data_IF_692238403054
#
_entry.id   IF_692238403054
#
_cell.length_a   1.000
_cell.length_b   1.000
_cell.length_c   1.000
_cell.angle_alpha   90.00
_cell.angle_beta   90.00
_cell.angle_gamma   90.00
#
_symmetry.space_group_name_H-M   'P 1'
#
loop_
_entity.id
_entity.type
_entity.pdbx_description
1 polymer ?
#
# COMPACT_ATOMS: atom_id res chain seq x y z
N UNK A 1 -37.22 -28.71 -27.86
CA UNK A 1 -35.56 -28.63 -27.82
C UNK A 1 -35.75 -28.80 -26.46
N UNK A 2 -34.98 -29.33 -25.63
CA UNK A 2 -34.78 -29.13 -24.47
C UNK A 2 -33.83 -27.99 -24.29
N UNK A 3 -34.03 -27.62 -23.31
CA UNK A 3 -33.28 -26.64 -22.56
C UNK A 3 -32.23 -26.95 -21.88
N UNK A 4 -30.93 -27.22 -22.23
CA UNK A 4 -29.88 -27.56 -21.71
C UNK A 4 -29.48 -26.74 -20.65
N UNK A 5 -29.82 -26.92 -19.65
CA UNK A 5 -28.97 -25.40 -18.24
C UNK A 5 -27.70 -25.88 -18.06
N UNK A 6 -26.66 -25.07 -18.18
CA UNK A 6 -25.53 -24.88 -18.05
C UNK A 6 -25.27 -25.75 -17.00
N UNK A 7 -23.90 -26.47 -17.10
CA UNK A 7 -23.12 -27.38 -16.20
C UNK A 7 -22.68 -26.53 -14.96
N UNK A 8 -23.65 -27.09 -14.08
CA UNK A 8 -22.97 -26.33 -12.61
C UNK A 8 -21.51 -25.81 -12.37
N UNK A 9 -20.98 -24.50 -12.99
CA UNK A 9 -19.97 -24.00 -13.23
C UNK A 9 -18.86 -23.92 -11.98
N UNK A 10 -19.71 -24.05 -10.81
CA UNK A 10 -18.70 -24.50 -9.35
C UNK A 10 -19.30 -25.74 -8.67
N UNK A 11 -18.76 -26.38 -8.17
CA UNK A 11 -19.38 -27.71 -7.31
C UNK A 11 -18.88 -27.25 -5.69
N UNK A 12 -18.05 -26.33 -5.05
CA UNK A 12 -17.82 -25.88 -4.09
C UNK A 12 -19.17 -24.64 -3.92
N UNK A 13 -19.60 -25.05 -2.47
CA UNK A 13 -20.99 -24.06 -2.72
C UNK A 13 -21.10 -22.83 -2.20
N UNK A 14 -19.89 -22.27 -2.38
CA UNK A 14 -20.04 -20.93 -1.82
C UNK A 14 -19.35 -19.99 -3.02
N UNK A 15 -19.84 -18.67 -3.35
CA UNK A 15 -19.85 -17.87 -4.43
C UNK A 15 -18.96 -16.73 -4.09
N UNK A 16 -18.58 -16.58 -2.77
CA UNK A 16 -17.84 -15.20 -2.31
C UNK A 16 -16.09 -14.95 -2.64
N UNK A 17 -15.66 -15.83 -3.85
CA UNK A 17 -14.60 -15.47 -4.56
C UNK A 17 -14.47 -15.68 -5.91
N UNK A 18 -13.37 -14.87 -6.62
CA UNK A 18 -13.02 -14.61 -7.78
C UNK A 18 -12.12 -16.09 -8.41
N UNK A 19 -11.59 -17.33 -7.10
CA UNK A 19 -11.03 -18.45 -7.48
C UNK A 19 -11.82 -19.51 -7.84
N UNK A 20 -11.40 -19.98 -8.36
CA UNK A 20 -11.94 -21.50 -9.03
C UNK A 20 -11.85 -22.62 -7.91
N UNK A 21 -12.72 -23.77 -8.42
CA UNK A 21 -12.51 -24.67 -7.54
C UNK A 21 -11.24 -25.38 -7.24
N UNK A 22 -10.18 -25.26 -8.64
CA UNK A 22 -9.48 -25.78 -9.06
C UNK A 22 -8.39 -25.15 -7.65
N UNK A 23 -8.35 -23.73 -8.12
CA UNK A 23 -7.69 -22.82 -6.90
C UNK A 23 -7.53 -22.96 -5.53
N UNK A 24 -8.76 -23.57 -5.31
CA UNK A 24 -9.44 -23.68 -4.06
C UNK A 24 -8.55 -25.06 -3.82
N UNK A 25 -8.55 -25.78 -4.39
CA UNK A 25 -8.01 -27.28 -4.21
C UNK A 25 -6.51 -27.36 -4.08
N UNK A 26 -6.48 -26.38 -5.27
CA UNK A 26 -4.43 -27.01 -4.81
C UNK A 26 -4.29 -25.77 -4.04
N UNK A 27 -5.03 -25.26 -3.83
CA UNK A 27 -4.50 -24.36 -2.19
C UNK A 27 -4.13 -24.91 -1.06
N UNK A 28 -5.52 -25.62 -0.52
CA UNK A 28 -5.48 -26.77 0.77
C UNK A 28 -5.00 -27.95 0.07
N UNK A 29 -5.22 -28.52 -1.00
CA UNK A 29 -4.19 -29.71 -1.04
C UNK A 29 -3.12 -30.40 -1.98
N UNK A 30 -2.65 -29.25 -2.74
CA UNK A 30 -1.83 -28.90 -3.64
C UNK A 30 -2.08 -29.64 -5.46
N UNK A 31 -1.14 -29.25 -5.98
CA UNK A 31 -1.38 -29.87 -7.21
C UNK A 31 -1.80 -31.70 -7.14
N UNK A 32 -0.68 -32.44 -6.23
CA UNK A 32 -1.04 -34.02 -6.07
C UNK A 32 -2.72 -34.45 -6.04
N UNK A 33 -3.26 -33.74 -4.89
CA UNK A 33 -4.84 -33.91 -4.70
C UNK A 33 -5.57 -32.90 -6.17
N UNK A 34 -5.23 -31.84 -6.27
CA UNK A 34 -6.16 -31.59 -7.53
C UNK A 34 -6.11 -33.00 -8.98
N UNK A 35 -5.13 -33.33 -8.79
CA UNK A 35 -4.68 -34.66 -10.28
C UNK A 35 -5.40 -35.74 -9.52
N UNK A 36 -5.45 -36.28 -7.95
CA UNK A 36 -6.30 -37.18 -7.85
C UNK A 36 -7.82 -37.01 -7.80
N UNK A 37 -8.20 -35.67 -7.65
CA UNK A 37 -9.81 -35.40 -8.26
C UNK A 37 -9.89 -35.53 -9.25
N UNK A 38 -9.40 -35.15 -10.05
CA UNK A 38 -9.69 -34.97 -11.53
C UNK A 38 -9.81 -36.88 -12.08
N UNK A 39 -8.55 -37.45 -11.49
CA UNK A 39 -8.55 -39.06 -11.77
C UNK A 39 -9.89 -39.80 -11.69
N UNK A 40 -10.54 -39.61 -9.99
CA UNK A 40 -11.47 -40.09 -9.52
C UNK A 40 -12.75 -39.24 -10.28
N UNK A 41 -13.13 -38.22 -10.95
CA UNK A 41 -14.23 -37.49 -11.65
C UNK A 41 -14.48 -38.56 -13.23
N UNK A 42 -12.93 -38.87 -14.15
CA UNK A 42 -13.06 -39.36 -15.18
C UNK A 42 -14.09 -41.24 -14.53
N UNK A 43 -13.51 -41.46 -13.41
CA UNK A 43 -14.07 -42.89 -13.14
C UNK A 43 -15.44 -43.24 -12.86
N UNK A 44 -15.99 -42.12 -12.85
CA UNK A 44 -18.03 -42.31 -12.98
C UNK A 44 -18.83 -42.40 -11.26
N UNK A 45 -18.02 -43.08 -10.42
CA UNK A 45 -18.35 -43.77 -9.69
C UNK A 45 -18.77 -42.27 -8.22
N UNK A 46 -18.34 -41.12 -8.20
CA UNK A 46 -17.97 -40.55 -6.99
C UNK A 46 -18.82 -39.30 -6.49
N UNK A 47 -19.95 -39.11 -7.07
CA UNK A 47 -20.69 -37.79 -6.89
C UNK A 47 -20.95 -37.32 -5.44
N UNK A 48 -21.52 -38.15 -4.35
CA UNK A 48 -21.98 -37.71 -3.19
C UNK A 48 -20.26 -37.67 -1.81
N UNK A 49 -19.76 -38.16 -2.62
CA UNK A 49 -18.35 -38.19 -1.94
C UNK A 49 -17.52 -37.34 -2.17
N UNK A 50 -17.41 -36.70 -3.39
CA UNK A 50 -16.75 -35.58 -3.98
C UNK A 50 -17.29 -34.47 -4.03
N UNK A 51 -18.36 -34.09 -3.24
CA UNK A 51 -19.40 -33.44 -3.18
C UNK A 51 -19.05 -33.27 -0.99
N UNK A 52 -19.20 -33.92 -0.57
CA UNK A 52 -18.85 -34.23 0.91
C UNK A 52 -17.23 -33.80 1.11
N UNK A 53 -16.15 -33.47 -0.13
CA UNK A 53 -15.01 -33.40 0.16
C UNK A 53 -14.93 -31.70 -0.18
N UNK A 54 -15.97 -31.14 -1.10
CA UNK A 54 -15.56 -29.92 -1.71
C UNK A 54 -16.55 -29.13 -0.37
N UNK A 55 -17.33 -29.69 0.07
CA UNK A 55 -17.78 -28.95 1.17
C UNK A 55 -16.72 -28.50 2.06
N UNK A 56 -15.92 -29.65 2.84
CA UNK A 56 -14.63 -29.22 3.09
C UNK A 56 -13.67 -28.57 2.94
N UNK A 57 -13.67 -28.64 1.48
CA UNK A 57 -12.29 -27.40 1.25
C UNK A 57 -13.21 -26.21 1.06
N UNK A 58 -14.36 -25.90 1.11
CA UNK A 58 -15.15 -24.64 0.94
C UNK A 58 -15.18 -24.23 2.18
N UNK A 59 -15.52 -24.74 3.78
CA UNK A 59 -15.65 -24.63 5.22
C UNK A 59 -14.27 -23.58 5.35
N UNK A 60 -13.30 -24.80 4.89
CA UNK A 60 -12.06 -24.21 5.45
C UNK A 60 -11.52 -22.97 4.39
N UNK A 61 -12.20 -22.68 3.25
CA UNK A 61 -11.86 -21.70 2.21
C UNK A 61 -12.53 -20.00 2.54
N UNK A 62 -13.69 -20.15 2.85
CA UNK A 62 -14.95 -19.34 3.44
C UNK A 62 -14.89 -18.85 4.82
N UNK A 63 -13.48 -19.54 5.95
CA UNK A 63 -13.10 -18.53 6.70
C UNK A 63 -11.68 -18.53 7.13
N UNK A 64 -11.08 -19.04 6.21
CA UNK A 64 -9.75 -18.31 5.99
C UNK A 64 -10.13 -16.88 5.16
N UNK A 65 -10.95 -16.54 4.25
CA UNK A 65 -11.26 -15.44 3.67
C UNK A 65 -11.78 -14.57 4.53
N UNK A 66 -12.64 -14.58 5.02
CA UNK A 66 -13.83 -13.89 5.60
C UNK A 66 -13.08 -13.15 7.31
N UNK A 67 -12.38 -12.35 7.86
CA UNK A 67 -11.94 -12.07 8.86
C UNK A 67 -13.10 -12.11 10.09
N UNK A 68 -14.28 -11.71 9.64
CA UNK A 68 -15.77 -12.40 10.45
C UNK A 68 -16.04 -12.98 11.34
N UNK A 69 -16.17 -14.42 10.15
CA UNK A 69 -15.91 -15.69 10.51
C UNK A 69 -15.12 -15.94 11.00
N UNK A 70 -13.64 -15.44 10.73
CA UNK A 70 -11.98 -16.11 12.03
C UNK A 70 -12.37 -15.77 13.49
N UNK A 71 -13.16 -14.24 13.43
CA UNK A 71 -13.31 -13.58 14.57
C UNK A 71 -14.25 -14.22 15.44
N UNK A 72 -15.84 -14.93 14.84
CA UNK A 72 -16.65 -15.21 15.21
C UNK A 72 -16.11 -16.58 15.71
N UNK A 73 -15.40 -17.63 15.38
CA UNK A 73 -14.98 -18.66 15.80
C UNK A 73 -13.85 -19.30 16.45
N UNK A 74 -12.50 -17.84 16.39
CA UNK A 74 -11.58 -17.63 17.03
C UNK A 74 -12.23 -17.33 18.79
N UNK A 75 -13.30 -16.67 18.80
CA UNK A 75 -14.10 -16.21 20.00
C UNK A 75 -14.98 -16.96 21.12
N UNK A 76 -15.55 -18.04 19.74
CA UNK A 76 -16.17 -19.20 19.95
C UNK A 76 -15.73 -20.58 19.99
N UNK A 77 -15.32 -20.98 21.34
CA UNK A 77 -14.32 -22.45 21.00
C UNK A 77 -15.46 -23.64 20.63
N UNK A 78 -16.69 -23.93 21.09
CA UNK A 78 -17.96 -24.37 20.66
C UNK A 78 -18.41 -24.22 19.63
N UNK A 79 -18.51 -22.96 18.86
CA UNK A 79 -18.56 -23.52 17.18
C UNK A 79 -17.52 -24.09 16.43
N UNK A 80 -16.45 -22.95 16.74
CA UNK A 80 -15.10 -23.84 16.42
C UNK A 80 -15.14 -25.77 16.29
N UNK A 81 -15.16 -25.87 17.53
CA UNK A 81 -15.02 -27.62 17.64
C UNK A 81 -15.96 -27.83 16.88
N UNK A 82 -17.08 -27.56 17.21
CA UNK A 82 -18.41 -28.08 15.84
C UNK A 82 -18.31 -27.84 14.53
N UNK A 83 -17.69 -27.17 13.89
CA UNK A 83 -17.21 -26.79 12.50
C UNK A 83 -16.55 -27.96 12.23
N UNK A 84 -15.10 -28.05 13.38
CA UNK A 84 -14.22 -28.94 12.88
C UNK A 84 -14.77 -30.64 13.05
N UNK A 85 -15.20 -31.17 13.91
CA UNK A 85 -15.81 -32.33 13.76
C UNK A 85 -17.12 -32.39 12.53
N UNK A 86 -17.75 -31.90 12.31
CA UNK A 86 -18.49 -31.67 11.08
C UNK A 86 -17.75 -32.12 9.63
N UNK A 87 -16.49 -31.43 9.83
CA UNK A 87 -15.60 -31.42 8.76
C UNK A 87 -14.85 -32.99 8.44
N UNK A 88 -14.32 -33.01 10.24
CA UNK A 88 -13.31 -34.65 10.23
C UNK A 88 -14.35 -36.03 10.18
N UNK A 89 -16.15 -35.84 10.13
CA UNK A 89 -17.04 -36.91 9.95
C UNK A 89 -17.54 -36.52 8.73
N UNK A 90 -17.28 -35.39 7.77
CA UNK A 90 -17.56 -35.88 6.63
C UNK A 90 -16.54 -36.47 5.67
N UNK A 91 -15.22 -36.13 6.22
CA UNK A 91 -14.04 -37.53 5.58
C UNK A 91 -13.84 -38.83 6.36
N UNK A 92 -14.70 -39.14 7.43
CA UNK A 92 -14.94 -39.90 7.96
C UNK A 92 -15.59 -41.44 7.05
N UNK A 93 -17.03 -40.48 6.68
CA UNK A 93 -18.20 -41.04 5.98
C UNK A 93 -17.73 -41.33 4.80
N UNK A 94 -16.77 -40.15 3.59
CA UNK A 94 -15.97 -40.78 2.36
C UNK A 94 -15.52 -41.76 2.43
N UNK A 95 -14.40 -42.15 3.44
CA UNK A 95 -13.44 -43.08 4.05
C UNK A 95 -14.31 -44.38 4.24
N UNK A 96 -15.38 -44.28 4.80
CA UNK A 96 -16.05 -45.73 5.07
C UNK A 96 -16.53 -45.93 3.60
N UNK A 97 -16.93 -44.95 2.60
CA UNK A 97 -17.29 -45.54 1.00
C UNK A 97 -16.59 -45.83 0.00
N UNK A 98 -14.69 -45.76 0.70
CA UNK A 98 -13.88 -45.77 -0.29
C UNK A 98 -13.39 -47.32 -0.68
N UNK A 99 -14.50 -48.12 0.12
CA UNK A 99 -14.37 -49.34 -0.62
C UNK A 99 -12.75 -49.58 -0.68
N UNK A 100 -11.68 -49.51 -0.45
CA UNK A 100 -9.98 -49.52 -0.24
C UNK A 100 -9.60 -48.91 -1.62
N UNK A 101 -10.19 -48.48 -2.59
CA UNK A 101 -9.72 -47.23 -3.23
C UNK A 101 -8.36 -46.37 -2.89
N UNK A 102 -7.39 -47.09 -3.01
CA UNK A 102 -6.83 -46.45 -2.85
C UNK A 102 -6.08 -44.78 -3.08
N UNK A 103 -6.56 -44.20 -4.57
CA UNK A 103 -6.72 -42.78 -4.58
C UNK A 103 -7.66 -42.25 -3.94
N UNK A 104 -8.56 -42.25 -3.54
CA UNK A 104 -9.86 -41.86 -2.22
C UNK A 104 -8.70 -41.77 -1.32
N UNK A 105 -8.08 -42.94 -0.87
CA UNK A 105 -7.45 -43.01 0.44
C UNK A 105 -6.13 -41.84 0.78
N UNK A 106 -5.38 -41.45 -0.31
CA UNK A 106 -4.19 -40.99 -0.48
C UNK A 106 -5.00 -39.17 -0.73
N UNK A 107 -6.29 -39.04 -1.07
CA UNK A 107 -7.15 -37.74 -1.32
C UNK A 107 -7.24 -37.52 0.10
N UNK A 108 -7.59 -38.69 0.92
CA UNK A 108 -8.48 -38.41 2.38
C UNK A 108 -6.82 -37.93 3.13
N UNK A 109 -5.98 -38.33 3.23
CA UNK A 109 -4.78 -38.20 3.70
C UNK A 109 -4.58 -36.24 3.73
N UNK A 110 -4.68 -35.83 2.37
CA UNK A 110 -3.99 -34.91 2.19
C UNK A 110 -5.21 -34.11 2.66
N UNK A 111 -6.70 -34.16 2.61
CA UNK A 111 -7.44 -33.51 2.98
C UNK A 111 -7.86 -33.45 4.32
N UNK A 112 -7.77 -34.21 5.33
CA UNK A 112 -7.39 -34.71 6.49
C UNK A 112 -6.16 -33.61 7.25
N UNK A 113 -4.67 -33.40 6.30
CA UNK A 113 -3.78 -32.82 6.83
C UNK A 113 -4.64 -31.17 6.56
N UNK A 114 -5.32 -31.10 6.03
CA UNK A 114 -5.52 -29.86 5.40
C UNK A 114 -6.80 -29.07 6.67
N UNK A 115 -7.48 -30.47 7.06
CA UNK A 115 -8.18 -29.86 8.24
C UNK A 115 -7.66 -29.38 9.07
N UNK A 116 -6.19 -30.41 9.34
CA UNK A 116 -5.38 -30.38 11.15
C UNK A 116 -4.80 -29.33 10.62
N UNK A 117 -4.16 -28.32 9.59
CA UNK A 117 -3.83 -27.38 9.33
C UNK A 117 -4.58 -26.19 9.73
N UNK A 118 -5.69 -26.11 9.00
CA UNK A 118 -7.08 -25.55 9.51
C UNK A 118 -7.23 -24.81 10.75
N UNK A 119 -7.02 -26.36 11.77
CA UNK A 119 -7.63 -26.03 13.60
C UNK A 119 -6.02 -25.84 13.87
N UNK A 120 -5.11 -25.99 13.79
CA UNK A 120 -4.17 -25.97 14.58
C UNK A 120 -3.64 -23.83 14.07
N UNK A 121 -4.47 -23.51 13.06
CA UNK A 121 -4.27 -22.16 12.52
C UNK A 121 -4.81 -21.46 13.92
N UNK A 122 -6.83 -21.67 13.85
CA UNK A 122 -7.01 -21.00 15.23
C UNK A 122 -5.98 -20.99 16.11
N UNK A 123 -5.64 -22.11 16.94
CA UNK A 123 -4.80 -21.82 18.10
C UNK A 123 -3.07 -20.89 17.90
N UNK A 124 -2.55 -21.00 17.15
CA UNK A 124 -2.11 -20.25 16.55
C UNK A 124 -2.00 -18.95 16.00
N UNK A 125 -3.10 -18.75 15.35
CA UNK A 125 -3.76 -17.16 15.67
C UNK A 125 -3.89 -16.55 17.03
N UNK A 126 -4.58 -17.04 17.89
CA UNK A 126 -4.89 -16.68 18.87
C UNK A 126 -3.54 -16.60 19.86
N UNK A 127 -2.71 -17.15 19.85
CA UNK A 127 -1.39 -17.11 20.39
C UNK A 127 -0.48 -15.71 19.86
N UNK A 128 -0.48 -15.60 18.51
CA UNK A 128 0.08 -14.63 18.20
C UNK A 128 -0.49 -13.18 18.51
N UNK A 129 -2.26 -13.67 18.73
CA UNK A 129 -2.75 -12.05 18.87
C UNK A 129 -3.25 -11.99 20.88
N UNK A 130 -2.80 -13.02 21.37
CA UNK A 130 -2.82 -12.44 22.95
C UNK A 130 -1.09 -11.87 22.67
N UNK A 131 -0.05 -12.46 21.98
CA UNK A 131 1.64 -11.53 22.10
C UNK A 131 1.51 -10.72 21.59
N UNK A 132 0.96 -10.40 20.60
CA UNK A 132 0.54 -8.92 19.85
C UNK A 132 0.01 -7.97 20.96
N UNK A 133 -1.09 -8.35 21.32
CA UNK A 133 -1.90 -7.51 22.08
C UNK A 133 -0.66 -7.02 23.12
N UNK A 134 -0.20 -7.65 24.00
CA UNK A 134 0.78 -7.42 25.07
C UNK A 134 2.11 -6.65 24.82
N UNK A 135 2.40 -7.08 23.77
CA UNK A 135 3.46 -5.91 23.04
C UNK A 135 2.93 -4.37 22.99
N UNK A 136 2.02 -4.44 21.87
CA UNK A 136 1.52 -3.42 21.50
C UNK A 136 0.88 -2.23 22.45
N UNK A 137 -0.25 -2.90 23.70
CA UNK A 137 -0.88 -2.38 24.79
C UNK A 137 0.42 -1.57 25.30
N UNK A 138 1.63 -2.10 25.68
CA UNK A 138 2.64 -0.98 26.13
C UNK A 138 3.35 0.00 25.51
N UNK A 139 2.65 0.29 24.20
CA UNK A 139 3.29 1.22 23.43
C UNK A 139 2.16 2.21 22.86
N UNK A 140 1.06 1.50 21.93
CA UNK A 140 0.13 2.53 22.36
C UNK A 140 -1.45 2.15 22.92
N UNK A 141 -2.29 3.10 22.54
CA UNK A 141 -3.48 2.97 23.39
C UNK A 141 -4.21 1.32 23.07
N UNK A 142 -5.53 0.65 23.57
CA UNK A 142 -5.86 -0.66 23.19
C UNK A 142 -6.33 -0.52 22.13
N UNK A 143 -7.19 0.83 22.09
CA UNK A 143 -8.41 1.04 20.55
C UNK A 143 -7.67 1.26 19.47
N UNK A 144 -6.57 1.67 19.64
CA UNK A 144 -5.17 1.59 18.22
C UNK A 144 -4.85 0.34 17.72
N UNK A 145 -5.10 -0.90 18.31
CA UNK A 145 -4.59 -2.34 17.67
C UNK A 145 -5.79 -3.35 17.55
N UNK A 146 -6.05 -3.13 16.14
CA UNK A 146 -7.65 -3.54 15.48
C UNK A 146 -7.13 -4.96 14.95
N UNK A 147 -8.01 -6.04 15.22
CA UNK A 147 -8.58 -7.31 14.70
C UNK A 147 -9.51 -7.67 14.09
N UNK A 148 -10.27 -6.75 14.30
CA UNK A 148 -11.79 -6.83 13.89
C UNK A 148 -11.82 -6.69 12.36
N UNK A 149 -12.86 -7.10 12.01
CA UNK A 149 -13.51 -7.41 10.35
C UNK A 149 -12.97 -6.33 9.77
N UNK A 150 -13.91 -5.23 9.88
CA UNK A 150 -14.17 -3.53 9.82
C UNK A 150 -12.77 -3.27 9.14
N UNK A 151 -12.21 -2.97 10.25
CA UNK A 151 -10.27 -2.64 10.27
C UNK A 151 -9.32 -3.45 8.93
N UNK A 152 -9.40 -4.96 9.21
CA UNK A 152 -8.58 -5.55 8.66
C UNK A 152 -9.08 -5.74 6.67
N UNK A 153 -10.42 -5.57 6.80
CA UNK A 153 -11.31 -5.01 5.56
C UNK A 153 -10.79 -4.00 4.41
N UNK A 154 -10.97 -2.98 4.75
CA UNK A 154 -11.01 -1.19 4.92
C UNK A 154 -9.25 -1.20 4.28
N UNK A 155 -8.57 -2.03 5.18
CA UNK A 155 -6.73 -1.63 4.85
C UNK A 155 -6.25 -3.10 4.27
N UNK A 156 -7.44 -4.11 3.28
CA UNK A 156 -6.71 -4.77 2.21
C UNK A 156 -6.40 -4.29 1.15
N UNK A 157 -6.53 -3.20 0.90
CA UNK A 157 -6.42 -2.95 -0.64
C UNK A 157 -6.15 -1.35 -0.69
N UNK A 158 -5.65 -1.30 -1.76
CA UNK A 158 -5.26 0.71 -1.91
C UNK A 158 -6.26 0.62 -3.63
N UNK A 159 -5.85 1.78 -3.96
CA UNK A 159 -6.84 1.74 -5.28
C UNK A 159 -6.47 1.20 -6.35
N UNK A 160 -5.67 0.07 -6.85
CA UNK A 160 -5.18 -0.94 -7.46
C UNK A 160 -6.81 -1.72 -7.33
N UNK A 161 -7.37 -2.15 -5.84
CA UNK A 161 -8.39 -2.99 -5.85
C UNK A 161 -7.92 -4.45 -5.34
N UNK A 162 -6.82 -4.76 -5.76
CA UNK A 162 -6.07 -6.13 -5.32
C UNK A 162 -6.00 -6.41 -3.93
N UNK A 163 -6.95 -7.66 -4.10
CA UNK A 163 -7.37 -8.10 -2.52
C UNK A 163 -6.47 -9.37 -2.25
N UNK A 164 -5.43 -9.68 -2.15
CA UNK A 164 -4.41 -10.43 -1.76
C UNK A 164 -4.44 -11.43 -0.53
N UNK A 165 -4.19 -10.84 0.66
CA UNK A 165 -4.38 -10.94 1.93
C UNK A 165 -5.24 -10.04 2.82
N UNK A 166 -5.99 -10.26 3.38
CA UNK A 166 -6.11 -9.48 5.12
C UNK A 166 -5.20 -9.43 5.91
N UNK A 167 -4.48 -8.30 6.24
CA UNK A 167 -3.72 -7.88 7.39
C UNK A 167 -4.04 -8.61 8.22
N UNK A 168 -2.96 -9.02 9.21
CA UNK A 168 -3.17 -9.83 10.92
C UNK A 168 -3.51 -8.59 11.26
N UNK A 169 -3.53 -7.30 11.66
CA UNK A 169 -3.76 -6.28 12.62
C UNK A 169 -3.71 -5.13 11.83
N UNK A 170 -4.62 -4.17 12.52
CA UNK A 170 -4.39 -2.56 11.93
C UNK A 170 -3.90 -1.85 13.06
N UNK A 171 -2.64 -1.28 13.05
CA UNK A 171 -2.20 -0.61 14.22
C UNK A 171 -2.55 1.18 13.91
N UNK A 172 -3.11 1.94 14.74
CA UNK A 172 -3.27 3.45 14.31
C UNK A 172 -2.74 4.27 15.74
N UNK A 173 -1.81 4.39 15.28
CA UNK A 173 -1.16 4.99 16.99
C UNK A 173 -1.50 6.57 16.45
N UNK A 174 -0.91 7.40 18.18
CA UNK A 174 -1.91 8.78 17.77
C UNK A 174 -0.43 9.98 17.57
N UNK A 175 0.77 9.44 17.83
CA UNK A 175 1.76 10.12 17.75
C UNK A 175 2.64 9.76 17.23
N UNK A 176 3.75 10.14 16.68
CA UNK A 176 4.69 10.01 15.91
C UNK A 176 5.78 8.92 16.78
N UNK A 177 6.37 9.40 18.04
CA UNK A 177 6.67 8.98 18.97
C UNK A 177 6.31 7.36 19.27
N UNK A 178 5.24 6.47 18.91
CA UNK A 178 4.74 5.30 19.42
C UNK A 178 5.55 4.59 18.00
N UNK A 179 6.05 5.25 16.96
CA UNK A 179 6.44 4.55 15.77
C UNK A 179 7.46 3.55 15.96
N UNK A 180 8.46 4.01 16.33
CA UNK A 180 9.90 3.11 16.49
C UNK A 180 9.28 1.74 17.44
N UNK A 181 8.88 2.02 18.52
CA UNK A 181 8.54 0.79 19.48
C UNK A 181 7.85 0.05 18.73
N UNK A 182 6.85 0.45 17.82
CA UNK A 182 5.94 -0.57 17.23
C UNK A 182 6.59 -0.98 16.05
N UNK A 183 7.00 -0.57 15.24
CA UNK A 183 8.53 -0.86 14.02
C UNK A 183 9.47 -2.54 15.12
N UNK A 184 9.91 -2.21 16.19
CA UNK A 184 10.45 -3.41 16.90
C UNK A 184 9.88 -4.44 17.37
N UNK A 185 8.67 -4.09 17.63
CA UNK A 185 7.31 -5.05 18.06
C UNK A 185 6.98 -5.53 17.47
N UNK A 186 6.50 -5.06 16.22
CA UNK A 186 6.38 -6.00 14.82
C UNK A 186 7.54 -7.20 14.18
N UNK A 187 8.30 -6.79 13.74
CA UNK A 187 9.59 -7.40 14.01
C UNK A 187 10.08 -8.53 15.02
N UNK A 188 9.92 -7.91 16.46
CA UNK A 188 10.54 -8.83 17.11
C UNK A 188 9.13 -10.23 16.99
N UNK A 189 8.06 -9.85 16.63
CA UNK A 189 6.80 -11.23 16.64
C UNK A 189 6.47 -11.59 15.14
N UNK A 190 7.84 -11.32 14.47
CA UNK A 190 7.70 -11.93 12.99
C UNK A 190 6.29 -11.08 11.97
N UNK A 191 6.22 -10.20 12.32
CA UNK A 191 5.08 -9.58 11.69
C UNK A 191 5.66 -8.79 10.48
N UNK A 192 5.28 -8.95 8.84
CA UNK A 192 5.40 -8.13 7.91
C UNK A 192 4.87 -6.22 8.31
N UNK A 193 5.80 -5.26 8.02
CA UNK A 193 5.10 -4.18 8.08
C UNK A 193 5.01 -3.38 6.85
N UNK A 194 3.62 -2.87 6.96
CA UNK A 194 2.88 -2.00 5.47
C UNK A 194 2.82 -0.62 6.10
N UNK A 195 3.49 0.21 6.09
CA UNK A 195 2.69 1.70 6.06
C UNK A 195 1.65 2.22 5.34
N UNK A 196 0.79 2.87 5.50
CA UNK A 196 -0.81 2.80 4.96
C UNK A 196 -1.10 4.68 5.69
N UNK A 197 -1.18 5.36 4.44
CA UNK A 197 -1.99 6.54 4.93
C UNK A 197 -3.36 6.58 4.32
N UNK A 198 -3.97 7.35 3.26
CA UNK A 198 -5.30 7.24 2.35
C UNK A 198 -5.22 5.98 1.47
N UNK A 199 -4.28 4.95 1.30
CA UNK A 199 -4.67 4.13 0.47
C UNK A 199 -4.65 4.38 -1.07
N UNK A 200 -4.86 5.12 -1.50
CA UNK A 200 -4.81 5.76 -2.55
C UNK A 200 -4.04 5.40 -3.76
N UNK A 201 -2.88 4.63 -3.68
CA UNK A 201 -1.91 4.19 -4.18
C UNK A 201 -2.22 3.56 -5.35
N UNK A 202 -1.80 3.30 -6.99
CA UNK A 202 -1.85 2.30 -7.87
C UNK A 202 -0.90 1.69 -8.15
N UNK A 203 -0.11 1.21 -7.06
CA UNK A 203 1.52 0.54 -7.56
C UNK A 203 1.09 -1.12 -6.92
N UNK A 204 0.33 -0.78 -5.51
CA UNK A 204 -0.11 -2.47 -4.97
C UNK A 204 1.07 -2.01 -3.79
N UNK A 205 1.53 -1.08 -3.06
CA UNK A 205 2.61 -0.94 -1.91
C UNK A 205 1.83 -0.90 -0.71
N UNK A 206 0.30 -0.70 -0.60
CA UNK A 206 -0.35 -1.10 0.47
C UNK A 206 -1.47 -2.00 0.75
N UNK A 207 -0.82 -2.95 -0.59
CA UNK A 207 -1.68 -4.35 -0.31
C UNK A 207 -0.83 -5.03 0.48
N UNK A 208 -1.46 -6.04 1.78
CA UNK A 208 -0.79 -7.45 2.23
C UNK A 208 -0.62 -8.21 1.03
N UNK A 209 0.08 -8.97 1.21
CA UNK A 209 0.63 -10.38 0.30
C UNK A 209 0.46 -11.57 0.99
N UNK A 210 0.89 -11.40 2.51
CA UNK A 210 -0.01 -12.63 3.34
C UNK A 210 -0.31 -12.39 4.63
N UNK A 211 -0.78 -13.11 5.33
CA UNK A 211 -1.41 -13.29 6.56
C UNK A 211 -0.63 -12.62 8.06
N UNK A 212 0.09 -12.31 7.77
CA UNK A 212 1.15 -12.09 8.71
C UNK A 212 1.45 -10.66 8.57
N UNK A 213 1.19 -10.04 7.79
CA UNK A 213 1.42 -8.26 7.95
C UNK A 213 0.80 -7.91 8.97
N UNK A 214 1.17 -6.75 9.40
CA UNK A 214 1.00 -5.32 10.38
C UNK A 214 0.51 -4.18 9.67
N UNK A 215 -0.59 -3.80 9.04
CA UNK A 215 -0.89 -2.43 8.61
C UNK A 215 -0.66 -1.97 9.98
N UNK A 216 0.63 -0.60 9.51
CA UNK A 216 0.54 0.79 10.57
C UNK A 216 -0.27 2.01 9.81
N UNK A 217 -1.41 2.79 10.31
CA UNK A 217 -2.33 3.01 9.98
C UNK A 217 -1.71 4.47 10.32
N UNK A 218 -1.60 5.55 9.29
CA UNK A 218 -0.32 6.71 10.12
C UNK A 218 -1.39 7.90 9.83
N UNK A 219 -3.18 7.78 9.46
CA UNK A 219 -3.81 9.12 8.71
C UNK A 219 -4.24 9.75 10.43
N UNK A 220 -3.87 9.53 11.59
CA UNK A 220 -3.72 10.06 12.77
C UNK A 220 -2.86 11.20 13.19
N UNK A 221 -1.61 10.73 12.42
CA UNK A 221 -0.74 11.79 12.86
C UNK A 221 -1.03 12.86 11.54
N UNK A 222 -1.82 13.73 12.00
CA UNK A 222 -2.66 15.04 11.58
C UNK A 222 -2.19 15.97 11.93
N UNK A 223 -0.84 15.86 12.99
CA UNK A 223 -0.23 17.62 12.98
C UNK A 223 0.30 18.01 11.69
N UNK A 224 -0.38 19.94 11.45
CA UNK A 224 -0.24 20.55 10.55
C UNK A 224 0.10 22.12 11.04
N UNK A 225 1.57 22.38 10.73
CA UNK A 225 2.02 23.67 11.51
C UNK A 225 1.52 24.84 10.89
N UNK A 226 1.66 25.57 11.12
CA UNK A 226 1.76 27.24 10.77
C UNK A 226 2.73 27.45 9.77
N UNK A 227 2.29 28.52 8.46
CA UNK A 227 3.36 28.59 7.74
C UNK A 227 4.46 29.99 8.01
N UNK A 228 5.47 29.61 8.42
CA UNK A 228 6.66 29.90 8.91
C UNK A 228 7.87 30.51 7.36
N UNK A 229 8.44 32.32 7.26
CA UNK A 229 9.26 32.36 6.74
C UNK A 229 10.61 32.17 7.13
N UNK A 230 11.14 31.49 7.31
CA UNK A 230 12.58 30.68 7.66
C UNK A 230 14.13 30.91 6.72
N UNK A 231 14.84 30.92 6.95
CA UNK A 231 16.46 30.55 6.62
C UNK A 231 16.73 29.33 6.58
N UNK A 232 16.67 28.73 5.44
CA UNK A 232 17.15 27.38 5.05
C UNK A 232 18.78 27.20 4.44
N UNK A 233 19.65 26.38 5.19
CA UNK A 233 20.62 26.41 4.83
C UNK A 233 20.97 26.81 3.32
N UNK A 234 22.14 27.44 2.98
CA UNK A 234 22.59 28.05 1.51
C UNK A 234 21.52 28.77 0.74
N UNK A 235 20.62 28.78 1.42
CA UNK A 235 19.22 29.89 0.74
C UNK A 235 19.40 31.57 1.44
N UNK A 236 19.07 32.42 0.25
CA UNK A 236 19.61 33.90 0.92
C UNK A 236 18.48 34.29 1.44
N UNK A 237 17.26 34.12 1.17
CA UNK A 237 16.33 34.68 1.33
C UNK A 237 15.51 33.62 2.23
N UNK A 238 14.55 34.32 3.17
CA UNK A 238 13.47 33.85 3.98
C UNK A 238 12.31 33.14 3.14
N UNK A 239 12.49 31.40 3.34
CA UNK A 239 11.23 30.96 2.31
C UNK A 239 10.25 30.28 3.20
N UNK A 240 8.74 30.51 2.98
CA UNK A 240 7.83 30.20 3.44
C UNK A 240 8.06 28.76 3.21
N UNK A 241 7.60 28.04 4.68
CA UNK A 241 7.38 26.59 4.69
C UNK A 241 6.49 26.50 5.50
N UNK A 242 6.51 25.10 5.61
CA UNK A 242 5.14 24.11 6.15
C UNK A 242 5.60 22.98 6.53
N UNK A 243 5.26 22.52 7.95
CA UNK A 243 5.17 21.17 8.27
C UNK A 243 3.96 20.30 8.82
N UNK A 244 3.97 19.14 8.02
CA UNK A 244 2.99 18.45 7.85
C UNK A 244 3.29 16.95 8.45
N UNK A 245 2.31 16.39 9.19
CA UNK A 245 2.51 14.86 9.99
C UNK A 245 2.25 13.75 8.22
N UNK A 246 2.41 12.82 8.98
CA UNK A 246 2.29 11.53 7.94
C UNK A 246 0.68 11.75 7.18
N UNK A 247 -0.15 12.10 8.39
CA UNK A 247 -1.31 11.63 8.46
C UNK A 247 -2.33 12.83 7.51
N UNK A 248 -1.34 14.10 7.44
CA UNK A 248 -2.49 14.89 7.16
C UNK A 248 -2.93 14.31 5.43
N UNK A 249 -3.47 15.48 5.15
CA UNK A 249 -4.77 15.16 3.93
C UNK A 249 -4.42 15.93 3.29
N UNK A 250 -3.69 16.16 1.93
CA UNK A 250 -2.94 16.82 1.33
C UNK A 250 -3.43 18.32 0.56
N UNK A 251 -4.91 17.82 0.60
CA UNK A 251 -5.70 19.17 0.61
C UNK A 251 -5.46 20.02 1.36
N UNK A 252 -5.91 19.98 2.71
CA UNK A 252 -5.49 20.44 4.08
C UNK A 252 -4.06 21.04 3.96
N UNK A 253 -3.17 20.98 3.32
CA UNK A 253 -1.97 21.55 3.26
C UNK A 253 -2.06 22.68 2.09
N UNK A 254 -2.62 22.20 1.33
CA UNK A 254 -2.85 23.07 -0.28
C UNK A 254 -3.76 24.36 0.52
N UNK A 255 -4.93 24.19 0.93
CA UNK A 255 -5.70 24.96 1.57
C UNK A 255 -5.05 25.89 2.68
N UNK A 256 -4.27 26.10 3.15
CA UNK A 256 -3.71 26.48 4.36
C UNK A 256 -2.56 27.52 3.48
N UNK A 257 -1.80 26.70 2.73
CA UNK A 257 -0.90 27.27 1.66
C UNK A 257 -1.78 28.35 0.84
N UNK A 258 -2.84 28.32 0.22
CA UNK A 258 -3.45 29.01 -0.08
C UNK A 258 -4.44 30.15 0.57
N UNK A 259 -4.75 30.43 1.68
CA UNK A 259 -5.10 31.17 2.33
C UNK A 259 -4.07 32.31 2.44
N UNK A 260 -3.03 32.14 2.32
CA UNK A 260 -1.86 33.20 2.86
C UNK A 260 -1.32 33.52 1.02
N UNK A 261 -2.04 32.98 -0.14
CA UNK A 261 -1.21 33.27 -1.18
C UNK A 261 -0.41 32.59 -1.75
N UNK A 262 0.22 31.70 -0.86
CA UNK A 262 1.32 30.61 -1.32
C UNK A 262 0.30 29.25 -2.22
N UNK A 263 1.19 28.21 -2.18
CA UNK A 263 0.78 27.03 -3.55
C UNK A 263 2.01 26.31 -3.03
N UNK A 264 1.17 25.48 -2.41
CA UNK A 264 1.59 23.73 -2.42
C UNK A 264 1.65 22.78 -3.79
N UNK A 265 3.22 22.66 -4.33
CA UNK A 265 3.20 22.60 -5.35
C UNK A 265 3.32 21.08 -5.29
N UNK A 266 3.20 20.09 -4.40
CA UNK A 266 2.87 18.40 -4.22
C UNK A 266 1.12 18.24 -4.09
N UNK A 267 0.63 18.24 -5.55
CA UNK A 267 -0.86 18.25 -5.81
C UNK A 267 -1.23 16.99 -6.94
N UNK A 268 -1.29 15.79 -6.26
CA UNK A 268 -1.52 14.68 -7.01
C UNK A 268 -3.06 14.57 -6.87
N UNK A 269 -3.74 14.16 -8.44
CA UNK A 269 -4.53 13.83 -8.52
C UNK A 269 -5.95 13.33 -7.49
N UNK A 270 -5.65 12.63 -6.34
CA UNK A 270 -5.92 12.12 -5.10
C UNK A 270 -5.69 12.87 -4.05
N UNK A 271 -5.37 14.13 -3.97
CA UNK A 271 -5.35 15.24 -2.97
C UNK A 271 -6.10 15.16 -2.14
N UNK A 272 -7.40 14.87 -2.13
CA UNK A 272 -8.56 14.65 -1.29
C UNK A 272 -8.66 13.31 -0.80
N UNK A 273 -8.07 12.81 -0.60
CA UNK A 273 -7.58 11.48 0.25
C UNK A 273 -6.10 10.96 0.36
N UNK A 274 -5.30 11.53 -0.56
CA UNK A 274 -3.81 11.48 -0.14
C UNK A 274 -3.07 11.96 1.21
N UNK A 275 -2.61 11.61 2.03
CA UNK A 275 -1.76 11.67 2.88
C UNK A 275 -0.42 12.31 2.53
N UNK A 276 0.23 13.18 3.10
CA UNK A 276 1.22 13.77 3.44
C UNK A 276 2.45 12.47 3.20
N UNK A 277 2.55 11.62 3.87
CA UNK A 277 3.12 10.56 4.27
C UNK A 277 3.63 9.63 3.05
N UNK A 278 2.16 9.17 2.53
CA UNK A 278 1.87 8.75 1.16
C UNK A 278 2.79 9.57 0.36
N UNK A 279 2.67 10.64 0.11
CA UNK A 279 3.36 11.63 -1.00
C UNK A 279 5.04 11.53 -1.14
N UNK A 280 4.83 11.32 0.18
CA UNK A 280 6.19 11.50 0.43
C UNK A 280 7.16 10.02 0.35
N UNK A 281 6.68 9.09 0.43
CA UNK A 281 7.15 7.48 0.34
C UNK A 281 6.82 7.33 -1.50
N UNK A 282 5.85 7.90 -1.91
CA UNK A 282 6.01 7.38 -3.71
C UNK A 282 6.66 8.50 -4.20
N UNK A 283 7.19 9.71 -3.63
CA UNK A 283 7.40 10.96 -4.46
C UNK A 283 6.40 11.35 -5.44
N UNK A 284 5.19 11.69 -4.82
CA UNK A 284 4.36 12.04 -5.65
C UNK A 284 4.33 13.15 -6.76
N UNK A 285 4.27 13.12 -7.77
CA UNK A 285 3.49 13.94 -8.63
C UNK A 285 2.63 15.16 -8.62
N UNK A 286 1.80 15.64 -9.60
CA UNK A 286 0.99 16.36 -9.63
C UNK A 286 1.04 17.18 -11.09
N UNK A 287 0.08 18.03 -11.18
CA UNK A 287 0.06 18.87 -12.50
C UNK A 287 1.56 20.06 -12.44
N UNK A 288 1.58 20.55 -11.03
CA UNK A 288 2.09 21.61 -10.78
C UNK A 288 3.79 21.13 -10.61
N UNK A 289 3.98 20.01 -11.17
CA UNK A 289 5.58 19.14 -11.29
C UNK A 289 6.14 19.63 -12.14
N UNK A 290 5.13 20.03 -13.29
CA UNK A 290 5.77 21.29 -14.39
C UNK A 290 6.77 22.49 -14.30
N UNK A 291 6.16 23.28 -12.84
CA UNK A 291 7.25 24.46 -12.62
C UNK A 291 8.05 23.53 -11.41
N UNK A 292 7.58 22.86 -10.25
CA UNK A 292 8.07 22.43 -9.32
C UNK A 292 8.83 21.66 -9.30
N UNK A 293 8.69 20.57 -9.41
CA UNK A 293 8.81 18.99 -9.74
C UNK A 293 8.11 18.33 -8.59
N UNK A 294 8.17 17.12 -8.76
CA UNK A 294 7.71 15.98 -7.36
C UNK A 294 7.89 16.66 -5.83
N UNK A 295 7.55 15.55 -4.95
CA UNK A 295 7.49 15.71 -3.90
C UNK A 295 8.86 16.01 -3.18
N UNK A 296 9.54 15.19 -4.10
CA UNK A 296 11.25 15.73 -3.20
C UNK A 296 11.60 17.08 -3.93
N UNK A 297 11.42 17.57 -4.81
CA UNK A 297 12.04 18.55 -5.11
C UNK A 297 11.22 19.96 -3.94
N UNK A 298 10.34 19.92 -3.68
CA UNK A 298 9.53 19.94 -2.67
C UNK A 298 9.99 20.58 -1.18
N UNK A 299 10.76 19.41 -0.64
CA UNK A 299 10.83 19.11 0.79
C UNK A 299 12.49 20.04 1.10
N UNK A 300 11.62 20.01 2.08
CA UNK A 300 13.14 20.89 2.85
C UNK A 300 13.51 20.16 3.33
N UNK A 301 13.08 18.88 4.49
CA UNK A 301 13.06 17.47 5.41
C UNK A 301 12.02 17.18 5.83
N UNK A 302 12.22 15.37 6.43
CA UNK A 302 11.65 14.81 7.19
C UNK A 302 12.27 14.07 7.99
N UNK A 303 11.03 12.90 8.42
CA UNK A 303 11.63 12.44 9.58
C UNK A 303 10.93 11.32 9.71
N UNK A 304 11.55 9.99 10.02
CA UNK A 304 11.28 8.47 9.37
C UNK A 304 12.07 7.63 10.30
N UNK A 305 11.02 6.69 10.52
CA UNK A 305 11.84 5.39 11.56
C UNK A 305 12.19 4.24 10.32
N UNK A 306 13.50 3.60 10.68
CA UNK A 306 13.56 2.80 10.13
C UNK A 306 13.41 1.23 10.16
N UNK A 307 13.86 0.59 9.46
CA UNK A 307 13.79 -0.79 10.25
C UNK A 307 13.91 -1.36 11.21
N UNK A 308 15.35 -0.70 11.51
CA UNK A 308 15.85 -1.44 12.88
C UNK A 308 15.58 -0.20 13.99
N UNK A 309 14.30 0.12 13.74
CA UNK A 309 13.39 1.37 14.97
C UNK A 309 14.46 2.31 15.96
N UNK A 310 15.40 2.68 14.69
CA UNK A 310 16.32 4.07 14.51
C UNK A 310 15.48 5.19 14.15
N UNK A 311 15.65 6.12 14.51
CA UNK A 311 14.94 7.39 14.10
C UNK A 311 15.70 8.33 12.90
N UNK A 312 15.37 8.41 12.12
CA UNK A 312 16.10 9.49 10.89
C UNK A 312 15.23 10.78 10.57
N UNK A 313 16.23 11.75 10.38
CA UNK A 313 15.64 12.89 10.04
C UNK A 313 16.92 13.13 8.63
N UNK A 314 16.02 13.63 7.65
CA UNK A 314 16.56 13.96 6.41
C UNK A 314 16.69 15.43 6.04
N UNK A 315 17.77 16.21 5.85
CA UNK A 315 18.26 17.84 5.91
C UNK A 315 18.09 18.24 4.21
N UNK A 316 17.34 18.54 3.11
CA UNK A 316 18.05 18.82 1.97
C UNK A 316 18.77 20.74 2.50
N UNK A 317 19.99 20.73 2.02
CA UNK A 317 20.82 21.49 2.19
C UNK A 317 20.95 22.27 0.64
N UNK A 318 21.35 23.71 0.74
CA UNK A 318 21.35 24.56 -0.69
C UNK A 318 20.17 24.24 -1.75
N UNK A 319 18.85 24.39 -0.86
CA UNK A 319 17.80 24.14 -1.64
C UNK A 319 17.33 25.72 -2.91
N UNK A 320 17.13 24.72 -4.02
CA UNK A 320 17.04 25.49 -4.83
C UNK A 320 15.54 25.85 -5.28
N UNK A 321 15.19 25.92 -4.32
CA UNK A 321 13.54 26.04 -4.84
C UNK A 321 12.94 26.26 -5.65
N UNK A 322 13.23 24.83 -6.91
CA UNK A 322 12.58 24.33 -8.19
C UNK A 322 12.69 22.95 -8.29
N UNK A 323 13.10 22.61 -9.47
CA UNK A 323 13.55 21.46 -10.09
C UNK A 323 14.63 20.63 -9.17
N UNK A 324 14.96 19.40 -8.66
CA UNK A 324 15.85 19.08 -7.93
C UNK A 324 17.46 18.96 -9.39
N UNK A 325 17.10 17.92 -10.23
CA UNK A 325 18.14 18.24 -11.68
C UNK A 325 18.38 19.17 -11.83
N UNK A 326 18.00 20.65 -11.87
CA UNK A 326 18.70 22.07 -12.24
C UNK A 326 19.88 21.73 -11.37
N UNK A 327 20.13 21.43 -10.75
CA UNK A 327 20.96 21.57 -9.90
C UNK A 327 22.54 20.70 -10.03
N UNK A 328 23.79 21.28 -9.91
CA UNK A 328 24.80 20.03 -10.44
C UNK A 328 25.09 19.58 -9.71
N UNK A 329 24.99 19.59 -8.15
CA UNK A 329 24.97 18.97 -6.84
C UNK A 329 23.66 19.11 -5.84
N UNK A 330 23.66 18.01 -5.21
CA UNK A 330 22.36 18.20 -4.44
C UNK A 330 22.77 17.57 -3.25
N UNK A 331 22.99 17.78 -2.15
CA UNK A 331 23.23 17.43 -0.88
C UNK A 331 22.34 17.37 0.32
N UNK A 332 21.92 16.87 1.21
CA UNK A 332 21.58 15.82 2.46
C UNK A 332 21.95 15.73 3.25
N UNK A 333 21.84 16.11 4.43
CA UNK A 333 21.98 15.71 5.81
C UNK A 333 20.93 14.79 6.73
N UNK A 334 21.69 13.63 6.78
CA UNK A 334 21.25 12.50 7.56
C UNK A 334 21.59 12.59 8.85
N UNK A 335 20.76 12.85 9.60
CA UNK A 335 20.58 12.70 11.21
C UNK A 335 19.87 11.36 12.11
N UNK A 336 20.93 10.41 12.86
CA UNK A 336 20.08 9.46 13.22
C UNK A 336 19.79 9.31 14.80
N UNK A 337 18.92 8.63 15.43
CA UNK A 337 18.62 9.34 16.81
C UNK A 337 18.49 7.32 17.47
N UNK A 338 18.56 6.84 18.47
CA UNK A 338 18.03 5.85 19.10
C UNK A 338 16.74 5.86 19.09
N UNK A 339 15.76 4.67 19.27
CA UNK A 339 14.43 4.96 19.43
C UNK A 339 13.78 5.99 20.43
N UNK A 340 14.20 6.35 21.31
CA UNK A 340 13.90 7.72 22.30
C UNK A 340 13.70 8.74 21.27
N UNK A 341 14.04 8.83 20.03
CA UNK A 341 14.29 9.97 19.22
C UNK A 341 14.62 11.48 19.44
N UNK A 342 15.55 11.32 20.51
CA UNK A 342 16.69 12.12 21.21
C UNK A 342 17.96 11.87 21.33
N UNK A 343 18.25 10.98 21.43
CA UNK A 343 19.76 10.69 21.60
C UNK A 343 19.98 10.08 20.43
N UNK A 344 20.77 11.33 19.95
CA UNK A 344 21.63 11.14 18.89
C UNK A 344 22.77 10.13 18.41
N UNK A 345 22.72 8.92 17.10
CA UNK A 345 23.38 7.94 17.12
C UNK A 345 24.43 8.05 16.13
N UNK A 346 25.74 8.67 16.42
CA UNK A 346 26.48 8.85 15.55
C UNK A 346 26.99 10.67 15.28
N UNK A 347 27.67 10.63 14.33
CA UNK A 347 27.81 11.49 13.29
C UNK A 347 26.76 12.15 12.11
N UNK A 348 26.37 13.30 11.88
CA UNK A 348 25.64 13.16 11.03
C UNK A 348 25.73 12.99 9.64
N UNK A 349 26.02 12.31 8.70
CA UNK A 349 26.00 11.92 7.34
C UNK A 349 25.81 12.56 6.15
N UNK A 350 26.50 13.40 5.28
CA UNK A 350 26.35 13.91 4.51
C UNK A 350 26.24 13.02 3.03
N UNK A 351 25.25 12.93 2.59
CA UNK A 351 24.89 12.48 1.03
C UNK A 351 24.81 13.39 -0.12
N UNK A 352 25.72 13.83 -1.18
CA UNK A 352 25.90 14.11 -2.04
C UNK A 352 26.00 13.94 -3.64
N UNK A 353 25.18 13.96 -4.07
CA UNK A 353 24.95 13.42 -5.75
C UNK A 353 24.73 14.76 -6.57
N UNK A 354 24.96 13.92 -8.33
CA UNK A 354 24.87 15.16 -9.07
C UNK A 354 23.27 15.20 -9.22
N UNK A 355 22.27 16.17 -9.10
CA UNK A 355 21.06 16.62 -9.52
C UNK A 355 20.18 15.72 -10.48
N UNK A 356 20.99 15.64 -11.51
CA UNK A 356 20.41 14.82 -12.76
C UNK A 356 20.37 13.29 -12.26
N UNK A 357 20.94 12.72 -11.48
CA UNK A 357 20.91 11.58 -11.03
C UNK A 357 19.85 11.02 -10.38
N UNK A 358 19.14 11.97 -9.92
CA UNK A 358 17.74 11.61 -9.25
C UNK A 358 16.54 12.00 -10.48
N UNK A 359 16.91 11.78 -11.41
CA UNK A 359 16.01 11.90 -12.67
C UNK A 359 16.39 11.15 -13.99
N UNK A 360 15.76 10.66 -14.66
CA UNK A 360 15.94 9.68 -15.86
C UNK A 360 15.78 10.69 -16.83
N UNK A 361 16.99 10.94 -17.74
CA UNK A 361 16.97 11.74 -19.28
C UNK A 361 15.60 11.40 -20.53
N UNK A 362 14.61 12.30 -20.66
CA UNK A 362 13.67 12.23 -21.27
C UNK A 362 12.78 11.92 -20.52
N UNK A 363 12.60 11.30 -19.33
CA UNK A 363 11.48 10.92 -18.89
C UNK A 363 11.37 11.99 -17.37
N UNK A 364 10.11 12.33 -16.83
CA UNK A 364 10.00 13.00 -15.85
C UNK A 364 10.67 11.98 -14.56
N UNK A 365 9.59 11.64 -13.61
CA UNK A 365 10.04 10.61 -12.87
C UNK A 365 10.45 9.42 -13.30
N UNK A 366 11.78 8.47 -12.07
CA UNK A 366 11.64 6.92 -12.84
C UNK A 366 11.55 6.54 -11.88
N UNK A 367 10.38 5.62 -11.89
CA UNK A 367 9.39 4.91 -11.06
C UNK A 367 10.19 3.62 -10.21
N UNK A 368 11.25 3.25 -11.09
CA UNK A 368 11.73 2.21 -11.70
C UNK A 368 13.03 2.01 -10.60
N UNK A 369 13.54 3.26 -10.53
CA UNK A 369 14.54 3.75 -9.46
C UNK A 369 14.57 3.27 -7.69
N UNK A 370 14.27 2.16 -7.62
CA UNK A 370 14.30 2.05 -6.36
C UNK A 370 15.30 2.70 -5.72
N UNK A 371 16.74 2.62 -5.71
CA UNK A 371 17.48 2.78 -5.03
C UNK A 371 17.98 4.84 -4.61
N UNK A 372 17.66 5.65 -5.62
CA UNK A 372 17.52 6.68 -5.71
C UNK A 372 19.16 8.02 -5.16
N UNK A 373 20.12 7.15 -5.58
CA UNK A 373 21.75 7.09 -5.20
C UNK A 373 21.53 7.36 -3.68
N UNK A 374 21.07 6.40 -3.05
CA UNK A 374 21.13 5.95 -1.58
C UNK A 374 19.76 6.78 -0.60
N UNK A 375 19.27 7.72 -1.11
CA UNK A 375 17.82 8.71 -0.62
C UNK A 375 17.34 7.90 -0.25
N UNK A 376 17.36 8.09 1.60
CA UNK A 376 16.27 7.35 2.12
C UNK A 376 14.73 7.70 2.33
N UNK A 377 13.59 6.51 2.36
CA UNK A 377 12.17 7.37 2.31
C UNK A 377 11.81 7.15 1.00
N UNK A 378 12.61 8.08 0.41
CA UNK A 378 12.15 8.56 -0.94
C UNK A 378 11.79 7.96 -2.34
N UNK A 379 10.49 7.67 -2.86
CA UNK A 379 10.12 6.37 -3.83
C UNK A 379 10.36 5.23 -2.99
N UNK A 380 10.53 5.02 -2.28
CA UNK A 380 10.44 3.54 -1.07
C UNK A 380 9.34 2.78 -1.23
N UNK A 381 8.22 3.83 -1.24
CA UNK A 381 6.69 2.98 -0.86
C UNK A 381 6.70 1.97 0.23
N UNK A 382 7.53 2.72 1.51
CA UNK A 382 7.82 2.41 2.51
C UNK A 382 8.75 1.17 2.69
N UNK A 383 9.46 0.63 2.15
CA UNK A 383 10.28 -0.57 2.01
C UNK A 383 11.75 -0.29 2.59
N UNK A 384 11.95 1.04 3.51
CA UNK A 384 13.07 1.18 4.16
C UNK A 384 12.84 2.08 5.06
N UNK A 385 11.29 1.89 5.71
CA UNK A 385 11.08 2.87 6.97
C UNK A 385 10.06 3.52 7.22
N UNK A 386 9.10 4.16 7.27
CA UNK A 386 7.93 4.95 8.12
C UNK A 386 8.18 6.18 8.02
N UNK A 387 7.53 7.05 7.06
CA UNK A 387 7.75 8.64 6.90
C UNK A 387 6.47 9.39 8.04
N UNK A 388 7.21 10.14 9.19
CA UNK A 388 6.51 10.43 10.10
C UNK A 388 5.82 12.47 9.81
N UNK A 389 6.42 12.59 9.67
CA UNK A 389 6.62 14.13 9.23
C UNK A 389 7.90 14.42 7.97
N UNK A 390 7.13 15.50 7.70
CA UNK A 390 7.94 16.69 6.47
C UNK A 390 7.64 18.17 6.61
N UNK A 391 8.78 18.70 6.06
CA UNK A 391 8.65 20.20 6.10
C UNK A 391 8.61 20.43 4.46
N UNK A 392 7.69 21.46 4.19
CA UNK A 392 7.92 21.68 2.42
C UNK A 392 8.21 23.30 2.26
N UNK A 393 8.34 23.28 1.21
CA UNK A 393 8.89 24.82 0.91
C UNK A 393 7.18 24.96 0.00
N UNK A 394 7.11 26.63 0.09
CA UNK A 394 5.90 26.73 -0.67
C UNK A 394 6.49 27.96 -1.52
N UNK A 395 5.36 27.96 -2.73
CA UNK A 395 5.64 28.69 -3.63
C UNK A 395 4.81 29.78 -4.30
N UNK A 396 4.74 31.11 -4.96
CA UNK A 396 3.78 31.90 -5.52
C UNK A 396 3.98 31.38 -7.12
N UNK A 397 2.07 31.44 -6.99
CA UNK A 397 1.94 31.28 -8.53
C UNK A 397 2.75 32.80 -9.01
N UNK A 398 2.89 32.50 -10.62
CA UNK A 398 2.65 33.93 -11.47
C UNK A 398 1.47 34.58 -11.22
N UNK A 399 1.82 36.41 -11.54
CA UNK A 399 0.44 37.09 -11.05
C UNK A 399 -0.23 37.01 -12.23
N UNK A 400 0.12 36.88 -13.69
CA UNK A 400 -0.78 36.26 -14.76
C UNK A 400 -1.04 34.74 -14.93
N UNK A 401 -2.16 33.90 -15.00
CA UNK A 401 -2.37 32.70 -15.24
C UNK A 401 -3.31 32.31 -16.23
N UNK A 402 -2.80 32.13 -17.56
CA UNK A 402 -4.07 31.44 -18.64
C UNK A 402 -4.35 30.16 -18.74
N UNK A 403 -5.13 29.51 -18.88
CA UNK A 403 -5.62 28.07 -19.33
C UNK A 403 -6.08 28.19 -20.71
N UNK A 404 -5.49 27.20 -21.92
CA UNK A 404 -5.19 27.00 -23.17
C UNK A 404 -5.91 25.70 -23.19
N UNK A 405 -7.46 25.84 -23.84
CA UNK A 405 -7.69 24.02 -24.17
C UNK A 405 -7.19 23.84 -25.85
N UNK A 406 -7.14 23.20 -26.30
CA UNK A 406 -6.98 22.58 -27.82
C UNK A 406 -7.03 21.18 -28.38
N UNK A 407 -8.21 21.22 -28.95
CA UNK A 407 -8.61 20.29 -29.89
C UNK A 407 -7.97 19.72 -30.86
N UNK A 408 -7.56 18.63 -31.21
CA UNK A 408 -6.74 17.97 -32.02
C UNK A 408 -7.47 17.00 -32.97
N UNK A 409 -8.15 17.12 -33.93
CA UNK A 409 -9.13 16.83 -34.76
C UNK A 409 -8.41 15.25 -35.79
N UNK A 410 -6.82 15.82 -36.29
CA UNK A 410 -6.49 14.37 -36.77
C UNK A 410 -6.41 13.34 -36.12
N UNK A 411 -6.97 12.20 -37.35
CA UNK A 411 -6.99 10.92 -36.76
C UNK A 411 -5.45 10.45 -36.48
N UNK A 412 -4.36 11.22 -37.15
CA UNK A 412 -2.80 11.04 -36.97
C UNK A 412 -2.31 11.44 -35.30
N UNK A 413 -2.46 10.49 -34.63
CA UNK A 413 -1.93 10.63 -32.78
C UNK A 413 -0.22 11.43 -33.53
N UNK A 414 0.47 10.82 -35.05
CA UNK A 414 1.86 11.29 -34.75
C UNK A 414 2.19 12.93 -34.63
N UNK A 415 1.10 13.30 -35.76
CA UNK A 415 1.03 14.88 -36.08
C UNK A 415 0.70 16.03 -34.71
N UNK A 416 -0.22 15.62 -34.06
CA UNK A 416 -0.93 15.54 -32.68
C UNK A 416 0.19 15.78 -31.65
N UNK A 417 0.92 14.84 -31.36
CA UNK A 417 2.19 15.12 -30.98
C UNK A 417 3.54 15.50 -31.24
N UNK A 418 3.37 15.84 -32.22
CA UNK A 418 4.66 16.83 -32.93
C UNK A 418 4.04 18.21 -32.72
N UNK A 419 2.82 18.29 -32.83
CA UNK A 419 2.41 19.46 -32.65
C UNK A 419 2.09 20.54 -31.26
N UNK A 420 2.00 19.74 -30.05
CA UNK A 420 2.34 19.87 -28.90
C UNK A 420 3.54 19.88 -28.65
N UNK A 421 4.55 19.18 -28.81
CA UNK A 421 6.08 19.03 -28.73
C UNK A 421 6.67 20.54 -29.33
N UNK A 422 5.91 21.00 -30.07
CA UNK A 422 6.44 22.49 -30.93
C UNK A 422 5.91 23.47 -29.70
N UNK A 423 4.76 23.49 -29.61
CA UNK A 423 4.16 24.93 -28.77
C UNK A 423 5.18 24.34 -27.13
N UNK A 424 5.64 23.40 -26.56
CA UNK A 424 6.18 23.16 -25.65
C UNK A 424 7.55 23.86 -25.34
N UNK A 425 8.33 23.46 -26.62
CA UNK A 425 9.26 24.22 -26.81
C UNK A 425 9.38 25.24 -27.40
N UNK A 426 8.61 26.33 -27.89
CA UNK A 426 8.03 27.71 -28.16
C UNK A 426 8.09 28.46 -27.11
N UNK A 427 7.36 27.32 -25.92
CA UNK A 427 6.57 28.01 -24.41
C UNK A 427 8.11 28.38 -23.42
N UNK A 428 8.43 27.28 -23.38
CA UNK A 428 10.21 26.92 -23.09
C UNK A 428 10.87 28.00 -23.10
N UNK A 429 10.94 28.57 -24.61
CA UNK A 429 11.87 29.58 -24.62
C UNK A 429 11.49 31.07 -25.13
N UNK A 430 10.28 30.78 -24.86
CA UNK A 430 9.63 32.52 -24.92
C UNK A 430 9.90 33.16 -23.54
N UNK A 431 10.42 34.46 -23.32
CA UNK A 431 10.34 35.19 -22.16
C UNK A 431 9.79 35.76 -21.75
N UNK A 432 9.51 35.57 -20.42
CA UNK A 432 8.54 35.71 -19.61
C UNK A 432 7.47 34.73 -19.41
N UNK A 433 7.63 33.82 -19.64
CA UNK A 433 6.17 32.32 -20.55
C UNK A 433 6.74 31.25 -19.73
N UNK A 434 5.83 31.40 -18.75
CA UNK A 434 6.04 29.68 -17.83
C UNK A 434 4.94 28.64 -18.15
N UNK A 435 5.23 27.51 -18.52
CA UNK A 435 4.99 26.06 -18.46
C UNK A 435 4.36 25.79 -17.08
N UNK A 436 2.73 26.55 -16.79
CA UNK A 436 2.34 25.69 -15.62
C UNK A 436 2.08 24.37 -15.90
N UNK A 437 1.18 23.87 -16.56
CA UNK A 437 0.97 22.65 -16.81
C UNK A 437 0.64 22.07 -18.06
N UNK A 438 0.66 20.78 -18.54
CA UNK A 438 0.30 20.03 -19.57
C UNK A 438 -0.04 18.88 -19.74
N UNK A 439 -1.78 18.77 -19.87
CA UNK A 439 -2.00 17.66 -19.51
C UNK A 439 -3.11 17.44 -20.42
N UNK A 440 -3.10 16.11 -21.53
CA UNK A 440 -3.76 15.18 -22.10
C UNK A 440 -5.08 14.60 -22.02
N UNK A 441 -6.13 14.64 -22.74
CA UNK A 441 -7.27 13.63 -22.30
C UNK A 441 -7.74 13.31 -23.85
N UNK A 442 -7.89 11.55 -23.64
CA UNK A 442 -8.72 11.15 -25.01
C UNK A 442 -10.27 11.04 -24.34
N UNK A 443 -10.50 11.23 -26.14
CA UNK A 443 -12.03 10.61 -25.89
C UNK A 443 -12.36 8.82 -24.91
N UNK A 444 -11.55 8.40 -24.93
CA UNK A 444 -12.57 7.24 -23.73
C UNK A 444 -12.56 8.30 -22.28
N UNK A 445 -11.37 8.54 -21.98
CA UNK A 445 -11.39 9.55 -20.63
C UNK A 445 -12.51 10.46 -21.06
N UNK A 446 -12.64 11.26 -21.96
CA UNK A 446 -13.98 11.55 -21.88
C UNK A 446 -15.09 11.43 -21.53
N UNK A 447 -15.39 10.06 -21.91
CA UNK A 447 -16.84 9.41 -22.05
C UNK A 447 -17.07 8.77 -20.47
N UNK A 448 -15.83 8.20 -20.20
CA UNK A 448 -15.58 7.72 -18.49
C UNK A 448 -15.75 8.91 -17.42
N UNK A 449 -15.82 9.77 -17.81
CA UNK A 449 -16.02 11.15 -16.73
C UNK A 449 -17.22 11.84 -16.81
N UNK A 450 -17.93 11.66 -17.83
CA UNK A 450 -19.86 11.82 -18.01
C UNK A 450 -20.16 10.63 -17.61
#
# INVERSE_FOLDING_TARGET
MEISFPKKIREIPYNYTSFSDREIAIRLLGKAGWNLIEQLRSERRTGRSAQMLLEVLGDIWVVRRNPYLENDLLDNKKRRMALVSAMTHRLQQIRNRAENNQKVLDLLELAEGSVKKFSDWFVNTASLRNRALKSFRRITRSDNIDFGGLARVSHATDATDWRVAYPFVVISPDTEDEIAALVKACIKLGLTIIPRGGGTGYTGGAVPLNETSAVINLEKLESLGEIIYQNLPGVDEKVPTIHAGAGVITRRVSDQAAKKGLVFAVDPTSQDASTIGGNIAMNAGGKKAVLWGTTLDNLYSWKMVTPDGDWLVVERQNHNLGKIHDQETVTFKLTRFETDGKTRKGEPEILSMPGQSLRKEGLGKDVTDKFLSGLPGIQKEGCDGLITSGVFVLHKMPEFTRTVCLEFYSPDLGRSVSSIVDIVKTLNTTEGVLLAGLEHLDSRYLKAIR
#
